data_IF_140673895161
#
_entry.id   IF_140673895161
#
_cell.length_a   1.000
_cell.length_b   1.000
_cell.length_c   1.000
_cell.angle_alpha   90.00
_cell.angle_beta   90.00
_cell.angle_gamma   90.00
#
_symmetry.space_group_name_H-M   'P 1'
#
loop_
_entity.id
_entity.type
_entity.pdbx_description
1 polymer ?
#
# COMPACT_ATOMS: atom_id res chain seq x y z
N UNK A 1 22.21 20.22 12.55
CA UNK A 1 20.59 20.45 12.57
C UNK A 1 20.16 19.06 12.56
N UNK A 2 19.54 18.47 13.31
CA UNK A 2 19.05 16.97 12.79
C UNK A 2 17.60 17.39 11.50
N UNK A 3 17.57 16.59 10.96
CA UNK A 3 16.42 16.41 9.98
C UNK A 3 15.96 15.72 10.30
N UNK A 4 14.26 15.44 10.59
CA UNK A 4 13.42 14.85 10.79
C UNK A 4 12.40 14.28 9.23
N UNK A 5 12.80 13.40 8.78
CA UNK A 5 12.25 13.02 7.80
C UNK A 5 10.66 12.47 7.82
N UNK A 6 9.79 13.07 7.25
CA UNK A 6 8.36 12.90 7.86
C UNK A 6 7.65 11.64 7.01
N UNK A 7 8.20 11.66 6.11
CA UNK A 7 8.34 10.00 5.31
C UNK A 7 9.86 9.34 4.42
N UNK A 8 9.59 8.42 5.72
CA UNK A 8 10.73 7.58 5.82
C UNK A 8 10.69 6.45 4.67
N UNK A 9 9.92 5.98 4.87
CA UNK A 9 9.32 5.48 4.00
C UNK A 9 8.93 4.72 2.35
N UNK A 10 8.53 3.79 2.18
CA UNK A 10 8.52 3.60 0.60
C UNK A 10 7.41 2.95 0.31
N UNK A 11 6.30 3.54 -0.29
CA UNK A 11 4.95 2.91 -0.44
C UNK A 11 5.12 2.08 -1.86
N UNK A 12 5.16 0.94 -2.32
CA UNK A 12 4.96 -0.35 -3.64
C UNK A 12 3.49 -0.76 -4.04
N UNK A 13 2.73 -0.67 -4.97
CA UNK A 13 1.87 -1.07 -5.22
C UNK A 13 1.64 -2.47 -6.19
N UNK A 14 1.28 -3.58 -5.92
CA UNK A 14 0.93 -4.51 -6.38
C UNK A 14 0.09 -4.08 -7.36
N UNK A 15 0.46 -4.73 -9.25
CA UNK A 15 0.33 -4.42 -9.98
C UNK A 15 -0.22 -6.18 -10.76
N UNK A 16 -1.74 -6.36 -10.91
CA UNK A 16 -1.90 -7.73 -11.24
C UNK A 16 -1.69 -7.68 -13.06
N UNK A 17 -0.86 -8.96 -13.17
CA UNK A 17 -0.33 -9.34 -14.40
C UNK A 17 -2.03 -9.74 -15.20
N UNK A 18 -1.73 -9.36 -16.73
CA UNK A 18 -2.72 -9.71 -17.57
C UNK A 18 -2.63 -11.34 -18.30
N UNK A 19 -3.62 -11.81 -17.63
CA UNK A 19 -3.79 -13.14 -18.69
C UNK A 19 -4.30 -12.76 -20.13
N UNK A 20 -3.79 -13.30 -20.91
CA UNK A 20 -3.71 -13.43 -22.54
C UNK A 20 -3.70 -15.21 -23.48
N UNK A 21 -4.36 -15.39 -24.36
CA UNK A 21 -4.19 -16.33 -24.93
C UNK A 21 -2.76 -16.24 -25.77
N UNK A 22 -1.83 -17.57 -25.90
CA UNK A 22 -0.93 -17.20 -27.10
C UNK A 22 -1.29 -17.90 -28.37
N UNK A 23 -0.54 -17.84 -29.07
CA UNK A 23 -0.74 -18.29 -30.62
C UNK A 23 -1.13 -19.63 -30.66
N UNK A 24 -0.89 -20.69 -29.91
CA UNK A 24 -1.06 -22.14 -29.71
C UNK A 24 -2.30 -22.65 -28.56
N UNK A 25 -2.75 -21.04 -28.64
CA UNK A 25 -4.30 -21.03 -27.72
C UNK A 25 -4.24 -21.36 -26.43
N UNK A 26 -2.82 -21.60 -25.57
CA UNK A 26 -2.30 -21.69 -24.12
C UNK A 26 -2.66 -20.65 -23.49
N UNK A 27 -3.49 -20.53 -22.23
CA UNK A 27 -3.07 -18.79 -21.61
C UNK A 27 -2.10 -18.41 -20.96
N UNK A 28 -1.56 -17.14 -21.07
CA UNK A 28 -0.21 -16.81 -20.70
C UNK A 28 -0.63 -15.49 -19.17
N UNK A 29 0.08 -15.87 -18.39
CA UNK A 29 0.00 -15.04 -17.13
C UNK A 29 1.22 -14.29 -16.73
N UNK A 30 1.05 -12.67 -17.20
CA UNK A 30 1.99 -11.78 -16.73
C UNK A 30 1.96 -12.13 -15.47
N UNK A 31 3.63 -12.14 -14.73
CA UNK A 31 3.26 -12.25 -13.03
C UNK A 31 3.43 -10.33 -12.31
N UNK A 32 2.79 -10.89 -11.57
CA UNK A 32 1.95 -9.29 -10.76
C UNK A 32 3.85 -8.44 -10.45
N UNK A 33 3.70 -7.06 -10.35
CA UNK A 33 4.67 -6.79 -10.86
C UNK A 33 4.75 -5.53 -9.42
N UNK A 34 5.39 -5.20 -8.58
CA UNK A 34 5.73 -4.19 -7.97
C UNK A 34 6.09 -3.14 -8.60
N UNK A 35 5.41 -1.61 -8.09
CA UNK A 35 5.41 -0.16 -8.52
C UNK A 35 5.69 0.69 -7.86
N UNK A 36 6.17 1.70 -7.51
CA UNK A 36 6.71 2.10 -6.31
C UNK A 36 5.54 3.22 -6.71
N UNK A 37 4.91 3.41 -5.71
CA UNK A 37 3.57 4.37 -5.88
C UNK A 37 3.82 5.98 -5.31
N UNK A 38 4.51 5.95 -4.25
CA UNK A 38 4.77 7.13 -3.48
C UNK A 38 6.10 6.79 -1.85
N UNK A 39 6.62 7.92 -1.15
CA UNK A 39 6.96 8.31 -0.25
C UNK A 39 5.72 7.99 0.81
N UNK A 40 6.45 7.08 1.88
CA UNK A 40 5.06 7.05 3.10
C UNK A 40 5.74 6.86 3.94
N UNK A 41 5.08 7.47 5.64
CA UNK A 41 5.38 6.75 7.06
C UNK A 41 4.37 5.10 7.32
N UNK A 42 4.90 4.71 8.08
CA UNK A 42 4.64 3.40 8.27
C UNK A 42 4.52 3.43 9.97
N UNK A 43 3.57 3.47 10.18
CA UNK A 43 3.24 3.46 11.80
C UNK A 43 2.48 1.72 12.34
N UNK A 44 3.51 0.98 12.64
CA UNK A 44 2.88 -0.14 13.20
C UNK A 44 1.85 -0.12 14.62
N UNK A 45 0.72 0.49 14.12
CA UNK A 45 0.06 0.84 15.75
C UNK A 45 -1.41 -0.35 15.68
N UNK A 46 -1.52 -1.31 14.97
CA UNK A 46 -3.17 -2.01 15.01
C UNK A 46 -3.27 -2.68 16.47
N UNK A 47 -2.64 -3.08 16.74
CA UNK A 47 -3.11 -3.41 18.13
C UNK A 47 -4.37 -3.99 18.63
N UNK A 48 -5.11 -4.60 17.56
CA UNK A 48 -6.39 -5.20 17.86
C UNK A 48 -7.22 -4.01 17.44
N UNK A 49 -7.06 -2.68 17.23
CA UNK A 49 -7.84 -1.85 16.48
C UNK A 49 -8.63 -2.21 15.44
N UNK A 50 -9.42 -1.28 15.63
CA UNK A 50 -11.00 -1.45 14.21
C UNK A 50 -11.12 -0.46 13.63
N UNK A 51 -10.88 -0.66 12.18
CA UNK A 51 -11.35 0.68 11.47
C UNK A 51 -12.65 -0.06 10.05
N UNK A 52 -13.72 1.30 10.60
CA UNK A 52 -14.66 1.30 9.52
C UNK A 52 -14.28 1.41 8.52
N UNK A 53 -14.70 -0.01 7.47
CA UNK A 53 -14.17 -0.04 5.91
C UNK A 53 -15.63 0.47 4.85
N UNK A 54 -15.92 0.04 3.49
CA UNK A 54 -16.66 0.26 2.96
C UNK A 54 -17.78 -0.62 3.47
N UNK A 55 -18.89 -0.45 3.03
CA UNK A 55 -20.38 -0.73 3.43
C UNK A 55 -19.87 -0.98 4.93
N UNK A 56 -19.88 -0.21 5.86
CA UNK A 56 -20.05 -0.14 7.55
C UNK A 56 -19.36 -1.18 8.11
N UNK A 57 -18.98 -2.12 7.38
CA UNK A 57 -17.72 -3.20 8.32
C UNK A 57 -16.81 -3.12 8.68
N UNK A 58 -16.90 -3.23 9.98
CA UNK A 58 -15.50 -2.81 10.76
C UNK A 58 -14.29 -3.96 10.90
N UNK A 59 -13.30 -3.65 10.63
CA UNK A 59 -11.96 -4.79 10.80
C UNK A 59 -10.87 -4.35 10.90
N UNK A 60 -10.20 -5.43 11.64
CA UNK A 60 -8.73 -4.87 12.35
C UNK A 60 -7.79 -4.98 11.48
N UNK A 61 -7.01 -3.92 11.66
CA UNK A 61 -5.97 -3.34 10.85
C UNK A 61 -4.07 -3.62 11.98
N UNK A 62 -3.40 -3.81 10.70
CA UNK A 62 -2.14 -4.15 11.70
C UNK A 62 -1.38 -2.80 11.35
N UNK A 63 -1.17 -2.08 10.72
CA UNK A 63 -0.84 -0.63 10.73
C UNK A 63 -1.45 0.50 9.66
N UNK A 64 -0.92 1.14 10.53
CA UNK A 64 -1.36 2.93 9.72
C UNK A 64 -0.60 3.56 9.05
N UNK A 65 -0.67 3.61 7.85
CA UNK A 65 -0.10 4.42 7.04
C UNK A 65 0.51 5.69 6.38
N UNK A 66 1.32 6.53 6.52
CA UNK A 66 0.59 8.30 6.38
C UNK A 66 1.66 8.59 5.31
N UNK A 67 0.59 9.04 4.58
CA UNK A 67 1.42 9.56 3.19
C UNK A 67 1.29 10.89 3.02
N UNK A 68 1.67 11.64 1.67
CA UNK A 68 2.43 13.22 1.75
C UNK A 68 0.51 13.57 1.24
N UNK A 69 0.60 14.67 1.24
CA UNK A 69 -0.76 15.08 0.59
C UNK A 69 -1.22 15.70 -0.83
N UNK A 70 -2.12 14.31 -1.57
CA UNK A 70 -2.21 14.69 -2.57
C UNK A 70 -1.64 13.39 -3.11
N UNK A 71 -1.25 12.38 -2.40
CA UNK A 71 -1.01 11.10 -2.78
C UNK A 71 -1.94 10.37 -3.58
N UNK A 72 -1.62 9.70 -4.61
CA UNK A 72 -2.97 9.31 -5.39
C UNK A 72 -3.65 8.14 -4.88
N UNK A 73 -4.86 7.75 -4.58
CA UNK A 73 -5.58 6.69 -3.80
C UNK A 73 -5.48 5.58 -4.64
N UNK A 74 -5.37 3.97 -3.42
CA UNK A 74 -4.90 3.23 -3.43
C UNK A 74 -6.61 2.26 -3.45
N UNK A 75 -6.60 1.64 -4.49
CA UNK A 75 -7.53 0.69 -4.40
C UNK A 75 -7.78 -0.15 -2.80
N UNK A 76 -9.15 -0.18 -2.26
CA UNK A 76 -9.44 -1.21 -1.28
C UNK A 76 -9.24 -2.55 -1.68
N UNK A 77 -8.09 -3.79 -1.36
CA UNK A 77 -8.15 -4.69 -1.81
C UNK A 77 -7.02 -5.23 -2.01
N UNK A 78 -5.93 -3.70 -3.45
CA UNK A 78 -5.05 -3.78 -3.46
C UNK A 78 -3.92 -4.24 -2.52
N UNK A 79 -2.44 -4.98 -2.86
CA UNK A 79 -1.36 -5.51 -1.83
C UNK A 79 -0.67 -4.53 -2.12
N UNK A 80 -0.08 -4.27 -1.50
CA UNK A 80 1.49 -3.10 -0.36
C UNK A 80 1.94 -4.01 -0.01
N UNK A 81 3.44 -3.15 -0.30
CA UNK A 81 4.26 -3.23 -0.01
C UNK A 81 5.13 -2.28 0.48
N UNK A 82 5.77 -2.06 1.87
CA UNK A 82 6.21 -0.52 2.67
C UNK A 82 7.80 -1.33 2.70
N UNK A 83 8.46 -0.76 1.96
CA UNK A 83 10.15 -0.81 2.35
C UNK A 83 10.99 0.02 3.10
N UNK A 84 12.07 0.38 3.50
CA UNK A 84 13.26 0.95 4.08
C UNK A 84 13.96 1.81 2.93
N UNK A 85 13.49 1.19 1.53
CA UNK A 85 14.63 1.60 1.10
C UNK A 85 13.79 1.90 -0.60
N UNK A 86 14.29 2.86 -1.66
CA UNK A 86 13.81 3.25 -2.71
C UNK A 86 13.64 1.87 -3.66
N UNK A 87 14.61 0.96 -3.84
CA UNK A 87 14.69 0.19 -4.86
C UNK A 87 13.92 -1.19 -3.85
N UNK A 88 13.13 -1.03 -2.97
CA UNK A 88 12.17 -1.98 -2.50
C UNK A 88 12.85 -3.38 -2.27
N UNK A 89 14.38 -3.52 -1.62
CA UNK A 89 15.02 -4.77 -1.10
C UNK A 89 14.49 -5.01 0.15
N UNK A 90 14.74 -3.94 1.19
CA UNK A 90 14.65 -3.92 2.96
C UNK A 90 13.07 -3.70 3.02
N UNK A 91 12.25 -5.13 2.77
CA UNK A 91 10.83 -5.13 3.05
C UNK A 91 10.33 -4.75 4.83
N UNK A 92 9.94 -3.89 4.95
CA UNK A 92 9.18 -3.38 6.41
C UNK A 92 7.70 -4.35 6.91
N UNK A 93 7.00 -3.94 5.94
CA UNK A 93 5.64 -4.42 6.18
C UNK A 93 5.10 -4.86 4.73
N UNK A 94 3.91 -5.79 4.74
CA UNK A 94 3.45 -6.07 3.46
C UNK A 94 1.61 -6.58 4.55
N UNK A 95 0.98 -6.29 3.50
CA UNK A 95 -0.92 -6.19 3.68
C UNK A 95 -1.66 -5.94 2.29
N UNK A 96 -2.77 -6.11 2.76
CA UNK A 96 -3.62 -5.56 2.03
C UNK A 96 -4.37 -4.36 1.90
N UNK A 97 -4.91 -3.02 1.20
CA UNK A 97 -5.44 -2.23 1.75
C UNK A 97 -6.85 -2.27 2.33
N UNK A 98 -6.70 -1.64 3.22
CA UNK A 98 -8.47 -1.98 4.23
C UNK A 98 -9.13 -0.80 3.61
N UNK A 99 -8.42 0.25 3.71
CA UNK A 99 -9.04 1.75 3.75
C UNK A 99 -8.02 2.49 3.24
N UNK A 100 -8.48 3.65 2.52
CA UNK A 100 -7.75 5.01 1.82
C UNK A 100 -8.52 6.11 2.19
N UNK A 101 -8.06 6.93 3.14
CA UNK A 101 -8.44 8.53 3.22
C UNK A 101 -7.79 9.60 2.87
N UNK A 102 -8.14 10.64 1.99
CA UNK A 102 -7.32 11.53 1.53
C UNK A 102 -8.04 13.09 2.36
N UNK A 103 -7.24 13.38 3.98
CA UNK A 103 -7.21 13.86 4.64
C UNK A 103 -6.91 15.65 4.06
N UNK A 104 -6.86 16.63 4.66
CA UNK A 104 -6.26 17.67 4.72
C UNK A 104 -5.14 17.84 4.34
N UNK A 105 -4.04 17.53 5.69
CA UNK A 105 -2.41 17.72 5.59
C UNK A 105 -1.95 16.63 5.26
N UNK A 106 -2.79 15.44 5.30
CA UNK A 106 -1.87 14.15 4.60
C UNK A 106 -3.25 12.96 4.22
N UNK A 107 -2.49 12.12 3.75
CA UNK A 107 -3.57 11.15 3.36
C UNK A 107 -3.47 10.00 4.12
N UNK A 108 -4.24 9.02 4.46
CA UNK A 108 -4.07 7.70 5.47
C UNK A 108 -4.32 6.18 4.87
N UNK A 109 -3.30 5.45 5.08
CA UNK A 109 -4.24 3.88 4.22
C UNK A 109 -4.15 3.23 5.68
N UNK A 110 -4.85 2.54 5.60
CA UNK A 110 -4.84 0.99 6.74
C UNK A 110 -4.41 -0.22 6.12
N UNK A 111 -3.96 -1.03 6.22
CA UNK A 111 -3.48 -2.61 6.02
C UNK A 111 -3.33 -3.45 7.25
#
# INVERSE_FOLDING_TARGET
>A
MIRVKQYPHYLFVTESGESRQDESGNWVVTPNALRLHGRCREETDGRGQEIETAGGVFRRFTSLIQLPRGTQRVADGTHVVITNDAAGSDVRIRGEVLKFDAGQLHARLWI
#
